data_IF_865649729809
#
_entry.id   IF_865649729809
#
_cell.length_a   1.000
_cell.length_b   1.000
_cell.length_c   1.000
_cell.angle_alpha   90.00
_cell.angle_beta   90.00
_cell.angle_gamma   90.00
#
_symmetry.space_group_name_H-M   'P 1'
#
loop_
_entity.id
_entity.type
_entity.pdbx_description
1 polymer ?
#
# COMPACT_ATOMS: atom_id res chain seq x y z
N UNK A 1 35.10 19.46 -34.41
CA UNK A 1 34.96 19.42 -32.70
C UNK A 1 33.27 19.18 -33.31
N UNK A 2 32.72 18.52 -32.78
CA UNK A 2 31.07 17.33 -33.17
C UNK A 2 30.24 17.77 -32.61
N UNK A 3 29.44 18.99 -33.45
CA UNK A 3 28.52 19.63 -32.60
C UNK A 3 26.87 18.23 -33.13
N UNK A 4 26.84 17.08 -33.03
CA UNK A 4 26.05 16.23 -33.26
C UNK A 4 25.79 15.44 -32.27
N UNK A 5 26.72 15.51 -31.04
CA UNK A 5 26.47 14.86 -30.25
C UNK A 5 25.43 15.64 -29.25
N UNK A 6 25.23 16.60 -29.11
CA UNK A 6 23.87 17.80 -28.34
C UNK A 6 23.05 17.96 -29.48
N UNK A 7 22.75 17.56 -29.97
CA UNK A 7 21.68 17.49 -30.72
C UNK A 7 20.69 16.53 -31.23
N UNK A 8 21.49 15.03 -31.18
CA UNK A 8 21.38 13.54 -30.19
C UNK A 8 19.88 13.35 -29.05
N UNK A 9 20.78 14.26 -27.96
CA UNK A 9 20.36 14.68 -26.85
C UNK A 9 19.10 15.17 -27.05
N UNK A 10 19.20 16.18 -27.67
CA UNK A 10 17.61 16.86 -27.72
C UNK A 10 16.57 16.32 -28.47
N UNK A 11 16.97 15.23 -29.69
CA UNK A 11 16.08 14.33 -30.27
C UNK A 11 15.52 13.01 -29.89
N UNK A 12 15.71 13.08 -28.32
CA UNK A 12 15.06 12.19 -27.15
C UNK A 12 13.76 13.45 -26.65
N UNK A 13 13.83 14.96 -26.76
CA UNK A 13 13.00 15.86 -25.80
C UNK A 13 11.50 15.86 -26.75
N UNK A 14 10.45 14.31 -26.55
CA UNK A 14 9.49 14.30 -26.74
C UNK A 14 8.77 15.28 -25.82
N UNK A 15 8.00 16.01 -26.63
CA UNK A 15 7.69 17.53 -25.87
C UNK A 15 6.62 17.10 -24.73
N UNK A 16 7.13 16.92 -23.19
CA UNK A 16 6.63 16.47 -22.30
C UNK A 16 5.18 16.68 -21.46
N UNK A 17 4.57 17.81 -22.77
CA UNK A 17 3.62 17.94 -22.55
C UNK A 17 2.17 18.36 -23.53
N UNK A 18 2.70 18.11 -24.90
CA UNK A 18 1.89 17.47 -26.22
C UNK A 18 0.43 16.55 -25.75
N UNK A 19 1.27 15.53 -25.19
CA UNK A 19 0.21 14.43 -25.23
C UNK A 19 -0.33 14.44 -23.68
N UNK A 20 -1.00 15.39 -23.09
CA UNK A 20 -1.50 15.11 -22.11
C UNK A 20 -2.68 14.67 -22.33
N UNK A 21 -3.63 14.04 -22.18
CA UNK A 21 -5.17 13.41 -22.38
C UNK A 21 -6.04 14.53 -22.55
N UNK A 22 -5.75 15.56 -22.02
CA UNK A 22 -6.42 16.92 -21.56
C UNK A 22 -6.21 17.66 -23.16
N UNK A 23 -5.78 17.43 -23.77
CA UNK A 23 -4.96 18.02 -24.79
C UNK A 23 -5.57 17.55 -26.60
N UNK A 24 -5.64 16.34 -26.25
CA UNK A 24 -5.74 15.54 -27.55
C UNK A 24 -7.54 15.54 -27.61
N UNK A 25 -8.29 16.51 -27.49
CA UNK A 25 -9.56 16.40 -27.76
C UNK A 25 -9.80 18.08 -28.39
N UNK A 26 -8.94 17.80 -29.77
CA UNK A 26 -9.72 19.46 -30.84
C UNK A 26 -11.15 18.81 -31.07
N UNK A 27 -11.98 18.20 -30.33
CA UNK A 27 -13.11 17.64 -31.10
C UNK A 27 -13.98 17.58 -30.41
N UNK A 28 -15.39 18.06 -30.03
CA UNK A 28 -16.38 18.09 -29.66
C UNK A 28 -16.25 16.93 -28.30
N UNK A 29 -15.26 17.12 -27.34
CA UNK A 29 -15.17 16.03 -26.28
C UNK A 29 -15.07 16.63 -24.73
N UNK A 30 -15.55 17.92 -24.73
CA UNK A 30 -15.90 18.84 -23.50
C UNK A 30 -17.29 18.72 -23.68
N UNK A 31 -18.03 17.67 -22.97
CA UNK A 31 -18.26 17.80 -21.62
C UNK A 31 -19.26 17.13 -20.89
N UNK A 32 -19.07 15.82 -21.54
CA UNK A 32 -20.07 14.64 -20.69
C UNK A 32 -19.01 13.89 -19.97
N UNK A 33 -17.97 13.93 -19.61
CA UNK A 33 -17.43 13.65 -18.44
C UNK A 33 -17.51 14.26 -16.78
N UNK A 34 -17.59 15.43 -16.76
CA UNK A 34 -18.28 15.85 -15.47
C UNK A 34 -19.34 15.46 -15.59
N UNK A 35 -20.34 15.18 -16.61
CA UNK A 35 -22.43 14.85 -16.07
C UNK A 35 -21.87 13.64 -15.85
N UNK A 36 -21.29 12.32 -16.61
CA UNK A 36 -20.93 10.99 -15.96
C UNK A 36 -20.78 11.18 -14.57
N UNK A 37 -19.41 11.91 -13.86
CA UNK A 37 -18.94 11.78 -13.09
C UNK A 37 -19.62 12.60 -11.75
N UNK A 38 -20.74 14.18 -12.00
CA UNK A 38 -21.99 14.17 -11.01
C UNK A 38 -22.92 12.97 -10.84
N UNK A 39 -23.37 12.08 -12.07
CA UNK A 39 -24.40 11.17 -11.68
C UNK A 39 -23.57 9.81 -11.03
N UNK A 40 -22.23 9.50 -11.45
CA UNK A 40 -21.61 8.59 -10.78
C UNK A 40 -21.54 8.63 -9.48
N UNK A 41 -21.11 10.24 -9.18
CA UNK A 41 -21.16 10.36 -7.41
C UNK A 41 -23.00 11.11 -6.59
N UNK A 42 -23.90 10.88 -7.21
CA UNK A 42 -24.93 11.01 -6.63
C UNK A 42 -25.24 9.91 -5.17
N UNK A 43 -25.29 10.19 -4.17
CA UNK A 43 -25.38 10.43 -3.01
C UNK A 43 -25.81 9.21 -3.27
N UNK A 44 -25.24 7.43 -3.12
CA UNK A 44 -25.62 6.58 -3.33
C UNK A 44 -25.78 5.98 -1.86
N UNK A 45 -27.05 5.58 -1.00
CA UNK A 45 -27.20 5.15 0.22
C UNK A 45 -25.59 4.56 0.94
N UNK A 46 -25.80 4.51 2.22
CA UNK A 46 -24.84 4.30 3.32
C UNK A 46 -23.91 2.97 2.71
N UNK A 47 -22.69 3.14 1.97
CA UNK A 47 -21.98 1.78 1.57
C UNK A 47 -21.83 0.87 2.22
N UNK A 48 -21.91 -0.84 2.09
CA UNK A 48 -22.45 -1.45 2.87
C UNK A 48 -21.37 -1.37 3.57
N UNK A 49 -21.25 -2.27 4.66
CA UNK A 49 -20.04 -2.32 5.29
C UNK A 49 -19.25 -3.26 4.30
N UNK A 50 -17.86 -3.00 4.03
CA UNK A 50 -17.17 -4.22 3.40
C UNK A 50 -17.30 -5.72 4.64
N UNK A 51 -17.88 -6.78 4.07
CA UNK A 51 -17.74 -7.83 4.57
C UNK A 51 -16.13 -7.96 4.54
N UNK A 52 -15.41 -7.82 5.77
CA UNK A 52 -13.33 -7.71 5.55
C UNK A 52 -13.66 -8.91 6.35
N UNK A 53 -13.45 -10.03 5.68
CA UNK A 53 -13.86 -11.46 5.80
C UNK A 53 -12.19 -11.53 5.99
N UNK A 54 -12.02 -11.76 8.04
CA UNK A 54 -10.53 -12.43 8.20
C UNK A 54 -9.72 -11.50 8.70
N UNK A 55 -8.73 -11.45 9.33
CA UNK A 55 -8.06 -10.99 10.56
C UNK A 55 -7.43 -9.31 9.73
N UNK A 56 -7.46 -8.97 8.80
CA UNK A 56 -7.23 -7.58 8.22
C UNK A 56 -8.91 -6.98 8.53
N UNK A 57 -9.73 -7.54 8.67
CA UNK A 57 -11.37 -6.62 8.48
C UNK A 57 -10.96 -6.31 10.48
N UNK A 58 -10.82 -7.54 10.98
CA UNK A 58 -10.96 -7.82 12.19
C UNK A 58 -10.08 -6.66 13.29
N UNK A 59 -9.20 -6.32 12.49
CA UNK A 59 -7.69 -5.58 13.43
C UNK A 59 -7.12 -4.25 12.34
N UNK A 60 -7.36 -4.56 11.22
CA UNK A 60 -6.76 -3.51 10.05
C UNK A 60 -7.21 -2.44 9.21
N UNK A 61 -8.75 -2.87 9.17
CA UNK A 61 -9.96 -2.01 9.14
C UNK A 61 -10.26 -1.09 9.31
N UNK A 62 -10.85 0.23 8.82
CA UNK A 62 -11.77 1.22 9.55
C UNK A 62 -12.04 1.24 11.50
N UNK A 63 -12.93 1.40 11.53
CA UNK A 63 -13.08 1.37 12.99
C UNK A 63 -12.84 0.26 14.16
N UNK A 64 -12.63 -0.46 13.11
CA UNK A 64 -11.68 -2.01 14.24
C UNK A 64 -10.25 -1.56 13.99
N UNK A 65 -9.59 -0.75 13.39
CA UNK A 65 -8.34 -0.75 13.16
C UNK A 65 -7.67 -0.56 14.50
N UNK A 66 -6.66 -1.22 15.16
CA UNK A 66 -6.23 -1.30 16.30
C UNK A 66 -4.76 -1.98 16.64
N UNK A 67 -3.98 -1.42 17.47
CA UNK A 67 -2.67 -1.86 17.45
C UNK A 67 -2.80 -3.57 18.45
N UNK A 68 -3.27 -4.18 18.50
CA UNK A 68 -4.13 -5.50 19.04
C UNK A 68 -2.89 -6.71 18.71
N UNK A 69 -2.85 -6.70 17.33
CA UNK A 69 -1.94 -7.85 16.16
C UNK A 69 -0.84 -7.79 16.39
N UNK A 70 0.23 -5.95 17.00
CA UNK A 70 1.64 -5.36 17.43
C UNK A 70 1.91 -6.37 18.64
N UNK A 71 0.57 -6.03 19.49
CA UNK A 71 0.98 -6.86 20.96
C UNK A 71 0.93 -8.29 21.23
N UNK A 72 0.38 -9.10 20.55
CA UNK A 72 -0.17 -10.24 20.08
C UNK A 72 1.53 -11.11 19.66
N UNK A 73 1.79 -9.99 17.79
CA UNK A 73 3.17 -10.78 18.04
C UNK A 73 4.36 -10.47 19.03
N UNK A 74 4.30 -9.48 19.52
CA UNK A 74 5.35 -9.32 20.66
C UNK A 74 5.53 -10.07 21.42
N UNK A 75 3.74 -10.79 22.05
CA UNK A 75 3.59 -12.16 23.01
C UNK A 75 4.25 -12.81 22.08
N UNK A 76 4.09 -13.32 20.84
CA UNK A 76 4.28 -14.44 20.19
C UNK A 76 5.79 -14.49 20.24
N UNK A 77 6.34 -13.79 20.02
CA UNK A 77 8.14 -14.04 19.91
C UNK A 77 8.32 -14.04 21.61
N UNK A 78 8.21 -13.22 22.35
CA UNK A 78 8.67 -13.60 23.28
C UNK A 78 8.68 -14.53 23.96
N UNK A 79 6.94 -15.19 23.99
CA UNK A 79 6.84 -16.76 24.64
C UNK A 79 7.46 -17.91 23.84
N UNK A 80 7.62 -17.50 22.44
CA UNK A 80 8.19 -18.44 21.95
C UNK A 80 9.94 -18.82 22.17
N UNK A 81 10.64 -17.59 22.27
CA UNK A 81 12.17 -17.16 22.06
C UNK A 81 12.14 -17.57 23.90
N UNK A 82 11.25 -17.43 24.79
CA UNK A 82 11.61 -18.16 26.60
C UNK A 82 11.19 -19.85 26.11
N UNK A 83 10.38 -20.57 25.52
CA UNK A 83 10.22 -21.67 25.08
C UNK A 83 11.46 -22.23 24.67
N UNK A 84 12.18 -21.69 23.54
CA UNK A 84 13.57 -22.14 22.87
C UNK A 84 14.91 -22.15 24.00
N UNK A 85 14.72 -21.04 24.65
CA UNK A 85 16.28 -20.76 25.56
C UNK A 85 15.50 -21.75 26.77
N UNK A 86 14.72 -21.85 27.32
CA UNK A 86 14.23 -22.88 28.55
C UNK A 86 14.48 -24.64 27.77
N UNK A 87 14.12 -24.77 26.96
CA UNK A 87 14.93 -26.45 25.92
C UNK A 87 16.11 -26.06 25.87
N UNK A 88 17.21 -24.80 25.58
CA UNK A 88 18.24 -25.48 24.88
C UNK A 88 19.72 -25.03 26.47
N UNK A 89 18.79 -24.12 27.09
CA UNK A 89 19.67 -23.25 27.91
C UNK A 89 19.26 -23.43 29.57
N UNK A 90 18.47 -23.02 29.72
CA UNK A 90 17.83 -23.03 31.55
C UNK A 90 17.75 -24.21 31.81
N UNK A 91 17.33 -25.16 31.25
CA UNK A 91 16.56 -26.75 31.80
C UNK A 91 18.04 -27.30 32.57
N UNK A 92 19.55 -27.01 31.45
CA UNK A 92 20.09 -27.60 31.32
C UNK A 92 21.09 -26.87 32.52
N UNK A 93 21.38 -26.00 32.76
CA UNK A 93 21.56 -24.97 33.76
C UNK A 93 22.14 -25.27 35.12
N UNK A 94 21.72 -26.26 35.85
CA UNK A 94 21.63 -27.00 36.69
C UNK A 94 22.71 -28.54 36.98
N UNK A 95 22.74 -29.42 35.68
CA UNK A 95 23.40 -30.05 35.51
C UNK A 95 24.75 -30.46 35.20
N UNK A 96 25.26 -29.43 35.29
CA UNK A 96 26.66 -29.23 35.28
C UNK A 96 27.22 -28.23 36.35
N UNK A 97 28.48 -28.18 37.29
CA UNK A 97 29.32 -27.64 37.72
C UNK A 97 30.02 -26.58 36.97
N UNK A 98 29.83 -25.32 36.97
CA UNK A 98 31.40 -24.07 36.47
C UNK A 98 32.34 -24.75 36.94
#
# INVERSE_FOLDING_TARGET
MQPSLIRRQLGGLVPPKVASPTLLTSGTGSSLAPLVNFYSKLPKGPRPAFASGGIKGRFFNGKNASGAPLVWLMVGIFGLGYTIDYQMHLKHHKNHAH
#
